data_IF_238750406013
#
_entry.id   IF_238750406013
#
_cell.length_a   1.000
_cell.length_b   1.000
_cell.length_c   1.000
_cell.angle_alpha   90.00
_cell.angle_beta   90.00
_cell.angle_gamma   90.00
#
_symmetry.space_group_name_H-M   'P 1'
#
loop_
_entity.id
_entity.type
_entity.pdbx_description
1 polymer ?
#
# COMPACT_ATOMS: atom_id res chain seq x y z
N UNK A 1 3.39 17.19 15.12
CA UNK A 1 2.17 16.93 15.19
C UNK A 1 2.26 16.04 13.88
N UNK A 2 1.58 14.52 14.02
CA UNK A 2 1.49 13.92 12.73
C UNK A 2 -0.01 13.32 12.36
N UNK A 3 0.35 13.93 11.15
CA UNK A 3 -1.78 13.83 10.39
C UNK A 3 -1.61 12.47 8.92
N UNK A 4 -2.28 11.75 9.69
CA UNK A 4 -2.84 10.51 9.08
C UNK A 4 -4.22 10.71 7.91
N UNK A 5 -3.70 10.50 6.65
CA UNK A 5 -4.49 10.91 5.90
C UNK A 5 -4.24 10.14 4.51
N UNK A 6 -5.83 10.01 3.53
CA UNK A 6 -5.81 9.11 2.48
C UNK A 6 -5.34 10.47 1.24
N UNK A 7 -5.25 9.64 -0.21
CA UNK A 7 -5.32 10.38 -0.81
C UNK A 7 -6.57 9.67 -1.86
N UNK A 8 -7.75 11.06 -1.79
CA UNK A 8 -8.92 10.63 -2.84
C UNK A 8 -10.39 9.90 -2.07
N UNK A 9 -10.01 9.32 -1.06
CA UNK A 9 -10.99 8.75 -0.19
C UNK A 9 -11.01 9.13 1.14
N UNK A 10 -11.23 8.34 2.03
CA UNK A 10 -11.55 8.13 3.52
C UNK A 10 -10.56 6.90 4.09
N UNK A 11 -10.21 6.88 5.06
CA UNK A 11 -8.84 5.95 5.70
C UNK A 11 -10.16 4.68 6.41
N UNK A 12 -10.58 3.65 5.86
CA UNK A 12 -10.86 2.99 6.97
C UNK A 12 -10.31 2.88 8.03
N UNK A 13 -10.88 1.89 9.14
CA UNK A 13 -10.60 1.88 10.19
C UNK A 13 -9.57 1.07 10.64
N UNK A 14 -9.51 -0.19 9.90
CA UNK A 14 -8.17 -0.99 9.20
C UNK A 14 -6.89 -0.66 8.91
N UNK A 15 -7.55 0.03 8.28
CA UNK A 15 -5.99 0.72 7.38
C UNK A 15 -5.81 2.19 8.89
N UNK A 16 -6.60 2.70 9.55
CA UNK A 16 -5.26 3.42 10.70
C UNK A 16 -5.23 2.84 11.13
N UNK A 17 -5.85 1.34 12.13
CA UNK A 17 -5.04 0.61 12.71
C UNK A 17 -3.63 0.11 12.10
N UNK A 18 -4.02 -0.20 11.21
CA UNK A 18 -2.83 -0.56 10.47
C UNK A 18 -1.19 0.38 10.45
N UNK A 19 -1.88 1.73 10.34
CA UNK A 19 -0.67 3.07 10.50
C UNK A 19 -0.57 3.02 11.50
N UNK A 20 -1.33 3.14 12.63
CA UNK A 20 -0.88 2.99 13.95
C UNK A 20 -0.48 1.95 14.24
N UNK A 21 -0.50 0.70 14.18
CA UNK A 21 0.61 -0.30 14.66
C UNK A 21 1.66 -0.28 14.54
N UNK A 22 2.45 0.47 13.10
CA UNK A 22 4.06 0.74 12.99
C UNK A 22 4.63 1.56 13.53
N UNK A 23 3.35 2.65 14.54
CA UNK A 23 4.53 3.49 15.17
C UNK A 23 4.54 2.52 16.59
N UNK A 24 3.78 1.66 17.55
CA UNK A 24 4.16 0.44 18.38
C UNK A 24 4.73 -0.34 17.82
N UNK A 25 5.52 -0.97 16.64
CA UNK A 25 6.29 -1.38 16.41
C UNK A 25 7.52 -0.97 16.03
N UNK A 26 7.63 0.23 16.07
CA UNK A 26 8.69 1.38 15.81
C UNK A 26 9.49 1.60 17.63
N UNK A 27 8.23 1.60 18.16
CA UNK A 27 8.67 1.92 19.73
C UNK A 27 9.23 0.98 20.18
N UNK A 28 8.78 -0.35 20.04
CA UNK A 28 9.29 -1.61 20.56
C UNK A 28 10.47 -2.05 20.10
N UNK A 29 11.08 -1.19 19.33
CA UNK A 29 12.34 -1.73 18.55
C UNK A 29 13.56 -0.90 19.21
N UNK A 30 13.13 0.55 20.03
CA UNK A 30 13.76 1.91 20.38
C UNK A 30 14.36 1.34 21.54
N UNK A 31 15.12 1.82 21.89
CA UNK A 31 15.41 2.59 23.00
C UNK A 31 14.68 2.92 24.10
N UNK A 32 14.51 3.08 25.14
CA UNK A 32 13.42 3.91 26.12
C UNK A 32 14.07 5.59 25.92
N UNK A 33 13.82 6.17 25.45
CA UNK A 33 13.74 7.95 25.24
C UNK A 33 12.59 8.43 26.32
N UNK A 34 12.57 8.79 26.98
CA UNK A 34 11.48 10.13 28.01
C UNK A 34 10.86 10.73 27.10
N UNK A 35 11.51 11.46 25.83
CA UNK A 35 10.47 12.44 24.88
C UNK A 35 10.12 11.42 24.05
N UNK A 36 9.91 9.86 23.81
CA UNK A 36 9.56 9.27 22.93
C UNK A 36 7.86 8.80 23.51
N UNK A 37 7.17 9.76 23.25
CA UNK A 37 5.90 9.25 23.85
C UNK A 37 4.51 10.57 23.37
N UNK A 38 3.21 9.76 23.33
CA UNK A 38 2.34 10.38 22.51
C UNK A 38 1.54 11.26 23.35
N UNK A 39 1.22 12.21 23.27
CA UNK A 39 0.57 13.33 24.44
C UNK A 39 -1.04 13.72 23.93
N UNK A 40 -1.47 13.15 22.68
CA UNK A 40 -2.95 13.33 22.33
C UNK A 40 -3.50 12.39 21.18
N UNK A 41 -3.90 11.45 20.67
CA UNK A 41 -4.30 11.36 19.72
C UNK A 41 -5.77 10.86 19.56
N UNK A 42 -6.27 11.13 18.51
CA UNK A 42 -8.16 10.99 17.70
C UNK A 42 -8.52 10.83 16.31
N UNK A 43 -9.41 10.53 15.67
CA UNK A 43 -10.33 10.83 14.56
C UNK A 43 -10.39 12.27 14.57
N UNK A 44 -10.31 12.39 13.16
CA UNK A 44 -10.01 13.95 12.85
C UNK A 44 -11.23 14.07 11.58
N UNK A 45 -11.72 14.97 10.72
CA UNK A 45 -12.55 15.09 10.08
C UNK A 45 -11.71 14.79 8.60
N UNK A 46 -11.35 13.77 8.23
CA UNK A 46 -10.76 13.33 6.63
C UNK A 46 -9.31 12.29 7.42
N UNK A 47 -9.29 12.18 8.46
CA UNK A 47 -7.96 11.60 9.07
C UNK A 47 -8.00 11.22 10.28
N UNK A 48 -6.76 11.40 10.75
CA UNK A 48 -6.46 10.64 12.47
C UNK A 48 -4.77 11.62 12.45
N UNK A 49 -4.89 12.38 13.74
CA UNK A 49 -4.21 13.64 14.28
C UNK A 49 -2.96 13.15 15.61
N UNK A 50 -2.09 13.09 15.88
CA UNK A 50 -1.01 12.57 16.60
C UNK A 50 -0.17 13.57 17.30
N UNK A 51 0.17 14.11 18.69
CA UNK A 51 0.52 14.56 19.07
C UNK A 51 1.87 13.96 20.11
N UNK A 52 2.99 14.31 19.41
CA UNK A 52 4.11 13.53 19.59
C UNK A 52 4.98 14.38 20.19
N UNK A 53 6.08 13.68 21.62
CA UNK A 53 7.12 14.72 21.93
C UNK A 53 8.59 14.76 21.25
N UNK A 54 8.31 13.62 20.26
CA UNK A 54 9.75 13.86 19.63
C UNK A 54 9.86 14.17 18.07
N UNK A 55 10.88 15.34 17.94
CA UNK A 55 10.72 15.74 15.96
C UNK A 55 11.57 14.20 15.70
N UNK A 56 12.47 13.83 16.30
CA UNK A 56 12.75 12.87 15.16
C UNK A 56 11.95 11.48 14.84
N UNK A 57 11.25 10.83 16.16
CA UNK A 57 10.42 9.98 16.23
C UNK A 57 9.14 10.62 15.14
N UNK A 58 9.21 11.85 15.31
CA UNK A 58 7.59 11.77 13.60
C UNK A 58 8.22 11.34 12.44
N UNK A 59 9.51 12.16 12.28
CA UNK A 59 9.98 11.49 10.77
C UNK A 59 10.84 10.40 10.46
N UNK A 60 11.11 9.95 11.94
CA UNK A 60 11.12 8.34 11.74
C UNK A 60 10.24 7.69 11.00
N UNK A 61 8.96 7.80 11.77
CA UNK A 61 7.41 6.79 11.82
C UNK A 61 7.16 7.33 10.13
N UNK A 62 7.39 9.03 9.79
CA UNK A 62 6.65 9.24 8.46
C UNK A 62 7.40 8.14 7.47
N UNK A 63 8.48 7.91 7.44
CA UNK A 63 9.65 7.52 6.25
C UNK A 63 9.35 5.69 6.66
N UNK A 64 9.15 5.31 7.71
CA UNK A 64 8.42 3.90 7.94
C UNK A 64 6.97 3.70 6.99
N UNK A 65 5.94 4.89 7.52
CA UNK A 65 4.68 4.71 6.87
C UNK A 65 5.32 4.68 4.78
N UNK A 66 5.97 5.65 4.94
CA UNK A 66 5.85 5.73 3.25
C UNK A 66 7.09 4.30 2.38
N UNK A 67 7.57 3.66 3.55
CA UNK A 67 8.25 2.77 2.90
C UNK A 67 7.61 1.07 2.95
N UNK A 68 6.42 1.20 3.52
CA UNK A 68 5.77 0.07 3.95
C UNK A 68 4.20 0.20 2.70
N UNK A 69 3.32 1.19 3.08
CA UNK A 69 2.48 1.42 2.34
C UNK A 69 2.71 2.96 1.25
N UNK A 70 3.80 2.88 0.69
CA UNK A 70 3.57 4.41 -0.23
C UNK A 70 3.50 5.63 0.13
N UNK A 71 2.94 6.22 -0.86
CA UNK A 71 2.20 7.74 -0.59
C UNK A 71 3.23 8.89 -0.56
N UNK A 72 3.04 9.54 0.14
CA UNK A 72 3.51 11.25 0.17
C UNK A 72 3.42 11.62 1.93
N UNK A 73 4.65 12.58 2.05
CA UNK A 73 4.59 13.22 3.30
C UNK A 73 4.77 14.62 2.83
N UNK A 74 3.69 15.40 3.79
CA UNK A 74 4.55 16.92 3.50
C UNK A 74 5.00 17.39 4.79
N UNK A 75 5.95 17.95 5.26
CA UNK A 75 6.75 18.58 6.38
C UNK A 75 6.31 20.30 6.28
N UNK A 76 6.12 20.68 7.43
CA UNK A 76 5.76 22.02 7.42
C UNK A 76 6.88 22.18 9.13
N UNK A 77 7.00 23.38 9.30
CA UNK A 77 7.51 23.91 10.43
C UNK A 77 7.72 25.06 10.99
N UNK A 78 6.78 25.43 12.35
CA UNK A 78 6.49 27.04 12.22
C UNK A 78 6.59 27.13 14.03
N UNK A 79 7.61 28.46 14.35
CA UNK A 79 7.45 28.63 15.09
C UNK A 79 6.72 29.24 15.89
N UNK A 80 6.64 28.96 17.69
CA UNK A 80 5.52 29.23 17.95
C UNK A 80 6.15 29.42 19.76
N UNK A 81 7.39 30.27 19.62
CA UNK A 81 7.93 30.60 20.92
C UNK A 81 9.14 30.81 20.91
N UNK A 82 10.01 31.86 22.09
CA UNK A 82 11.62 31.50 21.83
C UNK A 82 11.73 31.39 23.57
N UNK A 83 12.37 30.06 24.25
CA UNK A 83 13.32 29.65 25.12
C UNK A 83 15.03 30.09 25.44
N UNK A 84 14.92 30.82 26.42
CA UNK A 84 16.43 31.61 26.75
C UNK A 84 17.06 31.91 25.51
N UNK A 85 16.21 32.62 23.91
CA UNK A 85 16.75 32.98 23.24
C UNK A 85 16.76 32.14 22.03
N UNK A 86 16.76 30.97 22.25
CA UNK A 86 16.53 29.62 21.12
C UNK A 86 15.19 29.46 20.62
N UNK A 87 14.52 29.64 19.20
CA UNK A 87 13.12 29.54 18.79
C UNK A 87 12.77 27.89 18.95
N UNK A 88 11.68 28.22 19.86
CA UNK A 88 11.03 26.80 19.88
C UNK A 88 9.91 26.50 18.94
N UNK A 89 10.18 25.17 18.03
CA UNK A 89 9.05 25.11 16.33
C UNK A 89 8.33 24.12 16.93
N UNK A 90 7.45 24.03 16.41
CA UNK A 90 6.07 23.14 16.08
C UNK A 90 6.63 22.27 14.38
N UNK A 91 6.89 20.82 14.71
CA UNK A 91 6.80 20.20 13.52
C UNK A 91 5.27 19.47 13.02
N UNK A 92 5.28 19.60 11.81
CA UNK A 92 3.57 19.05 11.08
C UNK A 92 3.94 18.34 10.38
N UNK A 93 4.09 17.00 10.07
CA UNK A 93 3.81 16.18 9.29
C UNK A 93 2.72 15.72 8.64
N UNK A 94 2.19 15.66 7.23
CA UNK A 94 0.96 15.12 6.83
C UNK A 94 1.24 14.19 5.86
N UNK A 95 1.05 12.91 6.20
CA UNK A 95 1.25 11.86 5.64
C UNK A 95 -0.16 11.65 4.83
N UNK A 96 0.05 11.12 3.46
CA UNK A 96 -1.03 10.89 2.54
C UNK A 96 -0.93 9.21 1.83
N UNK A 97 -1.55 8.10 2.86
CA UNK A 97 -1.56 6.65 1.97
C UNK A 97 -2.79 6.82 0.49
N UNK A 98 -2.09 6.44 -0.53
CA UNK A 98 -2.43 6.21 -1.21
C UNK A 98 -3.89 5.06 -1.29
N UNK A 99 -4.54 4.85 -1.82
CA UNK A 99 -5.62 4.28 -2.21
C UNK A 99 -6.15 2.57 -2.76
N UNK A 100 -4.44 2.93 -3.28
CA UNK A 100 -4.08 1.15 -3.40
C UNK A 100 -2.54 0.64 -2.54
N UNK A 101 -2.28 -0.19 -2.45
CA UNK A 101 -1.53 -1.20 -1.81
C UNK A 101 -1.01 -1.88 -2.70
N UNK A 102 0.39 -2.47 -2.64
CA UNK A 102 0.96 -3.39 -3.34
C UNK A 102 0.34 -4.58 -3.71
N UNK A 103 0.56 -5.55 -4.70
CA UNK A 103 0.24 -6.30 -5.54
C UNK A 103 -1.38 -6.10 -5.37
N UNK A 104 -1.93 -4.65 -5.32
CA UNK A 104 -3.39 -4.55 -6.17
C UNK A 104 -3.53 -4.63 -7.86
N UNK A 105 -4.35 -5.24 -8.09
CA UNK A 105 -4.21 -4.73 -9.83
C UNK A 105 -5.62 -3.86 -9.39
N UNK A 106 -5.19 -2.75 -10.32
CA UNK A 106 -5.75 -1.29 -10.62
C UNK A 106 -5.52 -1.44 -12.43
N UNK A 107 -6.43 -0.46 -12.39
CA UNK A 107 -6.72 -0.33 -13.78
C UNK A 107 -6.15 1.31 -13.74
N UNK A 108 -5.32 1.49 -14.79
CA UNK A 108 -4.36 2.82 -15.14
C UNK A 108 -4.43 3.35 -16.77
N UNK A 109 -4.27 4.31 -17.29
CA UNK A 109 -4.27 4.74 -18.72
C UNK A 109 -5.13 3.77 -19.55
N UNK A 110 -6.10 2.87 -19.27
CA UNK A 110 -7.02 1.76 -19.82
C UNK A 110 -6.43 0.70 -20.06
N UNK A 111 -5.27 0.50 -19.25
CA UNK A 111 -4.66 -0.79 -19.19
C UNK A 111 -4.57 -1.63 -17.57
N UNK A 112 -4.58 -2.66 -17.50
CA UNK A 112 -4.83 -3.69 -15.92
C UNK A 112 -2.80 -3.66 -16.34
N UNK A 113 -2.64 -2.97 -14.36
CA UNK A 113 -1.50 -3.27 -13.68
C UNK A 113 -1.25 -3.32 -12.19
N UNK A 114 -0.18 -4.86 -11.85
CA UNK A 114 -0.05 -4.76 -10.86
C UNK A 114 0.96 -3.78 -9.94
N UNK A 115 0.56 -3.13 -8.54
CA UNK A 115 1.63 -2.28 -7.81
C UNK A 115 2.52 -2.98 -7.40
N UNK A 116 4.26 -2.79 -7.97
CA UNK A 116 4.87 -4.09 -7.85
C UNK A 116 5.64 -3.42 -6.60
N UNK A 117 6.05 -1.85 -6.67
CA UNK A 117 7.20 -1.38 -5.50
C UNK A 117 6.89 -0.25 -5.82
N UNK A 118 6.93 0.31 -4.19
CA UNK A 118 7.25 1.92 -3.98
C UNK A 118 8.64 2.27 -4.24
N UNK A 119 8.79 3.70 -5.66
CA UNK A 119 9.51 4.51 -5.10
C UNK A 119 9.26 5.73 -4.63
N UNK A 120 10.29 6.65 -4.77
CA UNK A 120 10.07 8.00 -4.41
C UNK A 120 8.84 9.06 -4.50
N UNK A 121 8.76 8.78 -6.13
CA UNK A 121 7.73 9.70 -6.90
C UNK A 121 6.47 9.42 -6.99
N UNK A 122 6.92 7.58 -6.71
CA UNK A 122 5.13 7.08 -7.31
C UNK A 122 5.33 5.60 -7.08
N UNK A 123 4.18 4.59 -7.54
CA UNK A 123 4.96 3.07 -7.57
C UNK A 123 5.72 2.81 -8.77
N UNK A 124 6.26 1.74 -8.96
CA UNK A 124 6.78 0.67 -10.12
C UNK A 124 5.30 -0.03 -10.64
N UNK A 125 4.99 -0.37 -11.60
CA UNK A 125 3.69 -0.68 -11.86
C UNK A 125 4.15 -1.76 -12.82
N UNK A 126 3.95 -3.37 -12.88
CA UNK A 126 3.57 -3.98 -13.28
C UNK A 126 2.35 -5.10 -14.58
N UNK A 127 2.63 -4.82 -15.14
CA UNK A 127 1.49 -4.90 -16.81
C UNK A 127 0.59 -6.38 -16.08
N UNK A 128 -0.13 -6.65 -16.39
CA UNK A 128 -0.98 -7.72 -16.00
C UNK A 128 -0.62 -9.01 -17.45
N UNK A 129 -0.86 -8.66 -18.15
CA UNK A 129 -1.35 -9.47 -19.85
C UNK A 129 0.61 -9.79 -20.72
N UNK A 130 1.76 -9.05 -20.03
CA UNK A 130 2.93 -9.61 -20.42
C UNK A 130 3.74 -9.01 -20.04
N UNK A 131 5.00 -8.81 -19.51
CA UNK A 131 6.12 -9.05 -18.55
C UNK A 131 6.87 -7.07 -19.40
N UNK A 132 6.00 -6.10 -18.59
CA UNK A 132 6.26 -5.19 -19.00
C UNK A 132 6.29 -4.21 -17.54
N UNK A 133 7.29 -2.99 -17.18
CA UNK A 133 7.35 -2.30 -16.17
C UNK A 133 7.32 -0.87 -16.20
N UNK A 134 6.61 0.24 -15.34
CA UNK A 134 7.08 1.40 -15.76
C UNK A 134 6.78 2.38 -14.57
N UNK A 135 7.13 3.13 -14.00
CA UNK A 135 7.03 4.42 -13.07
C UNK A 135 5.96 5.07 -13.81
N UNK A 136 4.83 5.29 -12.44
CA UNK A 136 3.90 6.01 -12.71
C UNK A 136 4.56 7.38 -11.52
N UNK A 137 3.75 8.57 -11.57
CA UNK A 137 3.87 9.64 -10.41
C UNK A 137 3.10 9.54 -9.48
N UNK A 138 2.77 9.98 -8.49
CA UNK A 138 1.93 9.74 -7.15
C UNK A 138 0.41 10.73 -8.01
N UNK A 139 0.80 11.79 -8.70
CA UNK A 139 -0.04 12.34 -9.16
C UNK A 139 -0.90 11.98 -10.26
N UNK A 140 -0.30 10.80 -11.27
CA UNK A 140 -0.50 10.60 -12.13
C UNK A 140 -1.55 9.41 -11.24
N UNK A 141 -1.48 9.02 -10.82
CA UNK A 141 -2.14 7.92 -9.52
C UNK A 141 -3.27 8.24 -9.03
N UNK A 142 -3.68 9.37 -8.89
CA UNK A 142 -4.66 10.62 -8.81
C UNK A 142 -6.07 9.62 -8.72
N UNK A 143 -5.66 9.27 -10.04
CA UNK A 143 -6.78 8.75 -11.05
C UNK A 143 -7.25 7.34 -11.25
N UNK A 144 -5.98 6.79 -10.33
CA UNK A 144 -5.97 4.74 -10.44
C UNK A 144 -7.35 4.24 -10.15
N UNK A 145 -7.74 3.20 -10.38
CA UNK A 145 -8.94 2.48 -10.06
C UNK A 145 -8.11 1.27 -9.41
N UNK A 146 -8.34 0.33 -8.33
CA UNK A 146 -8.45 -0.45 -7.92
C UNK A 146 -9.83 -1.37 -8.43
N UNK A 147 -9.30 -2.99 -8.86
CA UNK A 147 -9.86 -3.28 -9.51
C UNK A 147 -10.39 -5.08 -9.00
N UNK A 148 -8.83 -5.63 -8.60
CA UNK A 148 -9.26 -6.23 -7.64
C UNK A 148 -7.94 -6.26 -6.37
N UNK A 149 -8.16 -5.84 -5.01
CA UNK A 149 -6.81 -5.91 -4.01
C UNK A 149 -6.67 -7.10 -3.77
N UNK A 150 -5.07 -6.87 -3.05
CA UNK A 150 -4.95 -8.03 -2.87
C UNK A 150 -5.30 -9.23 -1.86
N UNK A 151 -5.84 -8.46 -1.42
CA UNK A 151 -6.50 -9.28 -0.36
C UNK A 151 -8.35 -10.10 -1.06
N UNK A 152 -8.57 -9.77 -2.24
CA UNK A 152 -9.47 -10.51 -2.90
C UNK A 152 -8.96 -11.60 -3.95
N UNK A 153 -7.61 -11.53 -4.18
CA UNK A 153 -6.68 -12.64 -4.74
C UNK A 153 -6.84 -14.24 -4.32
N UNK A 154 -7.07 -15.04 -4.62
CA UNK A 154 -6.74 -16.46 -3.75
C UNK A 154 -5.61 -17.26 -4.81
N UNK A 155 -4.88 -18.14 -4.68
CA UNK A 155 -4.15 -19.12 -4.78
C UNK A 155 -5.06 -20.50 -4.53
N UNK A 156 -4.75 -21.15 -6.08
CA UNK A 156 -5.40 -21.95 -6.41
C UNK A 156 -4.85 -22.88 -6.82
N UNK A 157 -4.87 -24.41 -6.22
CA UNK A 157 -4.39 -25.73 -7.00
C UNK A 157 -4.75 -25.69 -8.65
N UNK A 158 -3.75 -25.84 -9.10
CA UNK A 158 -4.20 -26.31 -10.80
C UNK A 158 -4.71 -27.85 -10.63
N UNK A 159 -5.65 -28.41 -11.34
CA UNK A 159 -6.18 -29.39 -11.53
C UNK A 159 -5.99 -30.27 -12.52
N UNK A 160 -6.00 -29.24 -13.65
CA UNK A 160 -5.26 -29.74 -14.89
C UNK A 160 -4.38 -28.44 -15.83
N UNK A 161 -3.82 -28.46 -17.04
CA UNK A 161 -2.82 -27.70 -17.56
C UNK A 161 -2.60 -28.14 -18.81
N UNK A 162 -3.07 -27.12 -19.81
CA UNK A 162 -2.43 -27.24 -21.35
C UNK A 162 -1.36 -26.07 -21.36
N UNK A 163 -0.83 -25.84 -22.25
CA UNK A 163 0.41 -24.91 -23.12
C UNK A 163 -0.54 -23.49 -23.01
N UNK A 164 -1.83 -23.06 -22.84
CA UNK A 164 -2.10 -21.59 -22.51
C UNK A 164 -2.64 -21.59 -21.40
N UNK A 165 -3.22 -21.84 -20.43
CA UNK A 165 -4.47 -22.15 -19.74
C UNK A 165 -4.01 -23.05 -18.36
N UNK A 166 -5.16 -22.99 -17.61
CA UNK A 166 -5.06 -24.00 -16.12
C UNK A 166 -6.39 -24.17 -15.96
N UNK A 167 -6.71 -25.18 -15.68
CA UNK A 167 -8.37 -25.47 -15.01
C UNK A 167 -7.63 -25.45 -13.54
N UNK A 168 -8.72 -24.89 -12.52
CA UNK A 168 -8.60 -24.61 -10.91
C UNK A 168 -10.32 -24.35 -10.54
N UNK A 169 -10.38 -24.39 -9.39
CA UNK A 169 -11.60 -24.73 -8.60
C UNK A 169 -11.96 -22.94 -8.57
N UNK A 170 -13.15 -22.52 -8.65
CA UNK A 170 -13.81 -21.36 -8.31
C UNK A 170 -13.24 -21.55 -7.04
N UNK A 171 -12.77 -20.48 -6.14
CA UNK A 171 -12.87 -20.25 -4.88
C UNK A 171 -14.24 -19.74 -4.15
N UNK A 172 -15.40 -19.69 -4.87
CA UNK A 172 -16.16 -18.84 -4.66
C UNK A 172 -17.79 -19.92 -4.45
N UNK A 173 -17.93 -20.90 -5.86
CA UNK A 173 -18.61 -22.40 -5.82
C UNK A 173 -17.96 -23.58 -6.13
N UNK A 174 -16.76 -23.74 -6.62
CA UNK A 174 -15.78 -24.86 -6.55
C UNK A 174 -16.37 -25.49 -7.96
N UNK A 175 -16.64 -24.70 -8.83
CA UNK A 175 -17.16 -25.26 -10.49
C UNK A 175 -15.18 -24.95 -10.89
N UNK A 176 -14.88 -25.64 -11.90
CA UNK A 176 -13.75 -26.20 -12.36
C UNK A 176 -14.34 -24.72 -13.43
N UNK A 177 -12.90 -24.10 -13.44
CA UNK A 177 -13.31 -22.57 -14.29
C UNK A 177 -11.87 -22.55 -15.09
N UNK A 178 -11.61 -22.06 -15.75
CA UNK A 178 -10.22 -22.23 -17.12
C UNK A 178 -9.71 -20.75 -17.12
N UNK A 179 -8.77 -20.78 -16.82
CA UNK A 179 -8.06 -19.65 -16.48
C UNK A 179 -6.43 -19.46 -17.77
N UNK A 180 -6.63 -18.71 -18.12
CA UNK A 180 -5.30 -18.40 -19.23
C UNK A 180 -4.12 -18.36 -18.07
N UNK A 181 -2.85 -18.91 -18.11
CA UNK A 181 -1.66 -18.37 -17.82
C UNK A 181 -1.01 -17.11 -17.75
N UNK A 182 -0.77 -17.04 -16.78
CA UNK A 182 0.29 -15.55 -16.88
C UNK A 182 1.34 -15.70 -17.70
N UNK A 183 1.74 -14.44 -18.32
CA UNK A 183 3.23 -14.56 -18.94
C UNK A 183 4.68 -14.86 -18.15
N UNK A 184 4.17 -14.67 -16.67
CA UNK A 184 5.47 -15.78 -15.81
C UNK A 184 5.24 -17.18 -15.50
N UNK A 185 4.30 -17.50 -15.67
CA UNK A 185 4.20 -18.79 -15.32
C UNK A 185 5.32 -20.13 -15.59
N UNK A 186 5.68 -20.32 -14.71
CA UNK A 186 6.83 -21.83 -14.33
C UNK A 186 6.71 -23.22 -15.20
N UNK A 187 5.07 -23.81 -15.66
CA UNK A 187 5.22 -25.13 -16.36
C UNK A 187 5.30 -25.76 -15.09
N UNK A 188 5.93 -25.59 -14.30
CA UNK A 188 6.30 -26.90 -13.15
C UNK A 188 5.10 -26.14 -11.81
N UNK A 189 4.97 -25.14 -11.79
CA UNK A 189 4.02 -24.73 -10.69
C UNK A 189 2.69 -25.77 -10.56
N UNK A 190 2.31 -25.47 -9.54
CA UNK A 190 1.41 -26.44 -8.76
C UNK A 190 0.03 -25.30 -8.16
N UNK A 191 0.78 -24.57 -8.31
CA UNK A 191 -0.83 -23.41 -8.03
C UNK A 191 -0.36 -22.42 -8.85
N UNK A 192 -1.46 -21.44 -9.02
CA UNK A 192 -2.06 -20.18 -9.28
C UNK A 192 -2.45 -19.00 -8.56
N UNK A 193 -2.18 -17.88 -8.88
CA UNK A 193 -2.74 -16.93 -7.99
C UNK A 193 -3.51 -16.38 -9.59
N UNK A 194 -5.01 -16.47 -8.40
CA UNK A 194 -6.14 -15.57 -9.47
C UNK A 194 -6.64 -14.69 -8.22
N UNK A 195 -7.47 -13.46 -9.56
CA UNK A 195 -8.52 -12.65 -9.41
C UNK A 195 -9.61 -12.72 -10.28
N UNK A 196 -10.19 -12.41 -9.19
CA UNK A 196 -12.23 -11.78 -10.24
C UNK A 196 -12.23 -10.48 -10.97
N UNK A 197 -12.08 -10.49 -11.88
CA UNK A 197 -11.88 -8.76 -12.51
C UNK A 197 -12.61 -8.57 -14.20
N UNK A 198 -13.24 -7.77 -13.83
CA UNK A 198 -14.13 -7.56 -15.12
C UNK A 198 -14.87 -8.68 -15.53
N UNK A 199 -15.51 -9.61 -14.25
CA UNK A 199 -16.68 -10.62 -14.61
C UNK A 199 -15.93 -11.95 -14.70
N UNK A 200 -14.32 -12.17 -14.77
CA UNK A 200 -14.07 -13.43 -15.08
C UNK A 200 -12.60 -13.29 -14.38
N UNK A 201 -12.40 -14.81 -13.92
CA UNK A 201 -10.91 -15.19 -13.30
C UNK A 201 -10.37 -15.09 -14.26
N UNK A 202 -9.02 -14.10 -13.65
CA UNK A 202 -7.65 -13.95 -14.30
C UNK A 202 -6.58 -14.17 -13.66
N UNK A 203 -5.29 -15.25 -14.01
CA UNK A 203 -4.41 -15.49 -13.38
C UNK A 203 -3.72 -14.01 -13.05
N UNK A 204 -2.66 -13.75 -11.98
CA UNK A 204 -2.09 -12.38 -11.59
C UNK A 204 -1.05 -12.99 -11.38
N UNK A 205 -0.26 -12.57 -11.94
CA UNK A 205 1.34 -12.25 -12.43
C UNK A 205 2.25 -12.33 -11.17
N UNK A 206 2.70 -13.62 -10.60
CA UNK A 206 3.19 -13.51 -9.34
C UNK A 206 4.27 -12.93 -9.53
N UNK A 207 4.96 -12.35 -10.59
CA UNK A 207 6.50 -11.20 -10.54
C UNK A 207 7.70 -12.23 -10.49
N UNK A 208 7.80 -13.08 -11.19
CA UNK A 208 8.59 -14.46 -11.02
C UNK A 208 9.89 -14.09 -10.03
N UNK A 209 10.61 -14.68 -9.09
CA UNK A 209 11.27 -14.84 -8.14
C UNK A 209 12.18 -13.91 -7.39
#
# INVERSE_FOLDING_TARGET
VMQLRSAGRRLSETELKSLRETLDEMLSEMEADPMFFISEEGAVTGGWDLKLGSKAMARRWSRNLVKKFGGTVRETSTVVGSNDGIEVSRLTLSYRKPAYGLGDVIRFRKNLWIVESWQKDGPILKKMDRFERTGATWRDMEGSIVVCSRSEQFVVDILNRDSSAVEVLDPTDYKVVTVALPYDDDLESKSVRIGFIQGVWLAVPSGGK
#
